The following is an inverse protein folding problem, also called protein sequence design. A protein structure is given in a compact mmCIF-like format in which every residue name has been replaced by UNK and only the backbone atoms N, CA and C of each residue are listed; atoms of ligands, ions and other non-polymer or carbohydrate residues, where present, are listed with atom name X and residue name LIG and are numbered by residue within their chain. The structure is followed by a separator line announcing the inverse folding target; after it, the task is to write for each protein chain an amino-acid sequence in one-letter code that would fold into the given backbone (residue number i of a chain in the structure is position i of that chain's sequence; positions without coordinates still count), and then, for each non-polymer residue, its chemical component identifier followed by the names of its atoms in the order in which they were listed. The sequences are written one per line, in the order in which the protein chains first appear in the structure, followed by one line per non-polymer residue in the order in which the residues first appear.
data_IF_590752871810
#
_entry.id   IF_590752871810
#
_cell.length_a   1.000
_cell.length_b   1.000
_cell.length_c   1.000
_cell.angle_alpha   90.00
_cell.angle_beta   90.00
_cell.angle_gamma   90.00
#
_symmetry.space_group_name_H-M   'P 1'
#
loop_
_entity.id
_entity.type
_entity.pdbx_description
1 polymer ?
#
# COMPACT_ATOMS: atom_id res chain seq x y z
N UNK A 1 10.18 -71.61 -1.51
CA UNK A 1 10.29 -69.87 -1.50
C UNK A 1 11.37 -69.11 -2.19
N UNK A 2 11.24 -68.82 -3.58
CA UNK A 2 11.78 -68.19 -4.21
C UNK A 2 12.28 -66.80 -4.09
N UNK A 3 13.08 -66.46 -4.19
CA UNK A 3 13.28 -64.89 -3.97
C UNK A 3 13.01 -64.07 -5.48
N UNK A 4 12.41 -63.61 -5.48
CA UNK A 4 12.39 -62.65 -6.38
C UNK A 4 13.97 -62.32 -7.46
N UNK A 5 13.71 -61.61 -8.47
CA UNK A 5 14.98 -61.34 -9.09
C UNK A 5 15.39 -59.48 -8.82
N UNK A 6 16.18 -59.46 -7.99
CA UNK A 6 17.12 -58.30 -7.93
C UNK A 6 17.43 -57.65 -8.88
N UNK A 7 16.50 -56.82 -8.86
CA UNK A 7 16.87 -55.77 -9.66
C UNK A 7 18.40 -54.83 -9.81
N UNK A 8 18.86 -55.47 -10.72
CA UNK A 8 20.81 -54.97 -10.92
C UNK A 8 20.60 -53.28 -10.91
N UNK A 9 20.08 -52.75 -11.33
CA UNK A 9 19.82 -50.83 -11.48
C UNK A 9 19.40 -51.00 -10.61
N UNK A 10 19.97 -50.58 -9.24
CA UNK A 10 19.65 -49.70 -7.80
C UNK A 10 18.99 -49.13 -8.17
N UNK A 11 18.60 -48.72 -6.93
CA UNK A 11 17.03 -47.46 -6.05
C UNK A 11 16.56 -46.70 -7.25
N UNK A 12 15.35 -47.35 -7.02
CA UNK A 12 14.37 -46.06 -7.64
C UNK A 12 14.55 -44.97 -7.40
N UNK A 13 15.28 -43.61 -8.33
CA UNK A 13 15.47 -42.21 -8.14
C UNK A 13 14.22 -41.61 -7.22
N UNK A 14 12.75 -41.78 -7.51
CA UNK A 14 11.76 -41.53 -7.22
C UNK A 14 11.30 -42.10 -5.80
N UNK A 15 12.55 -42.74 -5.21
CA UNK A 15 12.12 -43.16 -3.63
C UNK A 15 12.76 -41.99 -3.14
N UNK A 16 12.11 -41.10 -2.62
CA UNK A 16 11.87 -39.54 -1.77
C UNK A 16 11.10 -40.45 -0.52
N UNK A 17 11.60 -40.76 0.40
CA UNK A 17 11.03 -40.75 2.06
C UNK A 17 11.27 -39.37 2.29
N UNK A 18 10.66 -38.70 2.70
CA UNK A 18 10.64 -37.39 3.65
C UNK A 18 11.09 -38.13 4.82
N UNK A 19 12.21 -37.82 4.69
CA UNK A 19 13.10 -38.17 6.16
C UNK A 19 12.71 -36.57 7.07
N UNK A 20 11.60 -37.06 8.19
CA UNK A 20 11.68 -35.76 9.25
C UNK A 20 12.75 -35.78 9.95
N UNK A 21 13.82 -34.73 9.82
CA UNK A 21 14.54 -34.37 10.66
C UNK A 21 14.45 -33.49 11.82
N UNK A 22 14.09 -33.67 12.68
CA UNK A 22 13.85 -33.24 13.77
C UNK A 22 15.20 -31.89 14.38
N UNK A 23 14.80 -31.18 14.59
CA UNK A 23 15.56 -30.07 14.38
C UNK A 23 16.40 -28.69 13.61
N UNK A 24 15.85 -28.32 12.81
CA UNK A 24 16.47 -27.45 11.87
C UNK A 24 15.64 -26.44 13.21
N UNK A 25 16.84 -25.20 13.63
CA UNK A 25 16.18 -24.01 14.31
C UNK A 25 14.77 -23.68 13.54
N UNK A 26 13.95 -23.02 14.07
CA UNK A 26 12.82 -22.17 13.39
C UNK A 26 14.09 -21.14 12.70
N UNK A 27 14.08 -20.66 11.65
CA UNK A 27 14.69 -19.72 11.17
C UNK A 27 14.37 -18.33 11.30
N UNK A 28 14.83 -17.33 11.89
CA UNK A 28 14.40 -16.11 12.85
C UNK A 28 13.47 -15.35 11.66
N UNK A 29 12.68 -15.51 12.21
CA UNK A 29 11.11 -15.22 11.17
C UNK A 29 11.72 -13.85 11.03
N UNK A 30 11.54 -13.50 9.82
CA UNK A 30 12.30 -12.23 9.10
C UNK A 30 11.76 -11.21 10.01
N UNK A 31 12.02 -10.20 10.74
CA UNK A 31 11.73 -9.39 10.75
C UNK A 31 11.77 -8.21 9.87
N UNK A 32 12.38 -8.39 8.75
CA UNK A 32 11.98 -7.80 7.35
C UNK A 32 11.07 -8.66 7.03
N UNK A 33 9.99 -8.91 7.16
CA UNK A 33 8.54 -9.35 6.26
C UNK A 33 7.51 -7.90 5.98
N UNK A 34 8.12 -7.30 5.03
CA UNK A 34 7.41 -6.35 4.29
C UNK A 34 5.75 -6.71 4.52
N UNK A 35 5.07 -5.82 3.67
CA UNK A 35 3.57 -6.37 3.15
C UNK A 35 3.65 -7.62 2.53
N UNK A 36 2.33 -8.02 2.79
CA UNK A 36 2.39 -9.55 1.96
C UNK A 36 2.10 -9.59 0.44
N UNK A 37 2.25 -8.33 -0.16
CA UNK A 37 2.23 -7.69 -1.41
C UNK A 37 3.75 -7.65 -2.06
N UNK A 38 4.66 -7.71 -1.05
CA UNK A 38 5.76 -7.35 -1.82
C UNK A 38 6.25 -5.60 -1.16
N UNK A 39 5.41 -5.31 -0.29
CA UNK A 39 5.57 -3.88 0.08
C UNK A 39 4.97 -2.91 -1.01
N UNK A 40 3.78 -3.56 -2.59
CA UNK A 40 3.53 -2.70 -3.31
C UNK A 40 2.12 -2.05 -2.75
N UNK A 41 1.45 -2.82 -1.78
CA UNK A 41 -0.22 -1.97 -1.16
C UNK A 41 0.75 -1.90 0.55
N UNK A 42 0.78 -1.12 0.81
CA UNK A 42 1.64 -0.73 1.94
C UNK A 42 0.20 -0.47 3.30
N UNK A 43 -0.40 -1.80 3.46
CA UNK A 43 -0.97 -2.01 4.18
C UNK A 43 -0.40 -1.92 5.90
N UNK A 44 0.70 -2.48 6.39
CA UNK A 44 1.32 -1.52 7.43
C UNK A 44 1.45 0.28 7.51
N UNK A 45 0.94 0.74 6.35
CA UNK A 45 0.80 2.02 6.51
C UNK A 45 -0.47 3.00 5.82
N UNK A 46 -1.68 2.60 7.23
CA UNK A 46 -2.90 2.73 6.81
C UNK A 46 -2.94 4.21 6.42
N UNK A 47 -2.39 5.58 6.80
CA UNK A 47 -1.86 6.86 6.09
C UNK A 47 -1.94 6.88 4.87
N UNK A 48 -0.59 6.15 4.61
CA UNK A 48 -0.46 6.51 3.21
C UNK A 48 -1.48 5.54 1.94
N UNK A 49 -1.66 4.96 2.22
CA UNK A 49 -2.71 4.40 2.16
C UNK A 49 -3.83 4.94 1.58
N UNK A 50 -4.64 5.43 2.79
CA UNK A 50 -5.83 6.63 2.75
C UNK A 50 -5.98 7.46 1.80
N UNK A 51 -4.00 8.42 2.09
CA UNK A 51 -3.89 9.31 1.04
C UNK A 51 -4.31 9.36 -0.21
N UNK A 52 -3.41 8.02 -0.73
CA UNK A 52 -4.04 7.58 -2.21
C UNK A 52 -5.39 7.55 -2.42
N UNK A 53 -6.40 6.88 -2.02
CA UNK A 53 -7.41 6.67 -1.96
C UNK A 53 -8.15 7.65 -2.05
N UNK A 54 -8.04 8.63 -1.10
CA UNK A 54 -8.49 10.05 -0.96
C UNK A 54 -8.14 11.15 -2.08
N UNK A 55 -6.75 10.97 -2.54
CA UNK A 55 -6.26 11.74 -3.38
C UNK A 55 -6.54 11.62 -5.05
N UNK A 56 -6.94 10.20 -5.50
CA UNK A 56 -7.69 9.74 -6.45
C UNK A 56 -9.14 10.10 -6.39
N UNK A 57 -9.76 9.81 -5.43
CA UNK A 57 -11.09 10.80 -4.80
C UNK A 57 -11.42 11.83 -5.36
N UNK A 58 -10.74 12.64 -4.40
CA UNK A 58 -10.67 14.10 -4.68
C UNK A 58 -10.74 14.63 -5.63
N UNK A 59 -10.25 13.86 -7.48
CA UNK A 59 -10.47 14.48 -8.67
C UNK A 59 -11.78 14.55 -8.95
N UNK A 60 -12.77 14.11 -8.12
CA UNK A 60 -14.20 13.91 -8.17
C UNK A 60 -15.07 15.25 -7.73
N UNK A 61 -15.81 15.92 -8.79
CA UNK A 61 -16.57 17.25 -8.40
C UNK A 61 -17.46 16.84 -7.26
N UNK A 62 -17.46 17.91 -6.61
CA UNK A 62 -18.01 18.89 -5.43
C UNK A 62 -17.61 17.96 -4.21
N UNK A 63 -17.09 17.11 -4.35
CA UNK A 63 -16.46 16.39 -3.03
C UNK A 63 -14.77 16.69 -2.68
N UNK A 64 -14.52 16.86 -4.03
CA UNK A 64 -12.94 17.11 -3.98
C UNK A 64 -11.89 18.27 -2.72
N UNK A 65 -12.54 19.04 -2.59
CA UNK A 65 -11.97 20.06 -1.46
C UNK A 65 -11.92 19.25 -0.43
N UNK A 66 -13.45 18.53 0.00
CA UNK A 66 -13.81 17.82 1.04
C UNK A 66 -12.41 16.77 1.54
N UNK A 67 -11.94 15.81 0.78
CA UNK A 67 -11.30 14.77 0.37
C UNK A 67 -9.78 15.15 -0.14
N UNK A 68 -9.57 16.14 -0.50
CA UNK A 68 -8.02 16.92 -0.92
C UNK A 68 -7.41 17.02 0.09
N UNK A 69 -8.18 17.81 1.04
CA UNK A 69 -6.95 18.51 2.39
C UNK A 69 -6.59 17.28 2.94
N UNK A 70 -8.04 16.80 3.74
CA UNK A 70 -7.18 14.82 4.27
C UNK A 70 -6.32 14.34 3.57
N UNK A 71 -6.74 14.26 2.20
CA UNK A 71 -5.05 13.21 1.57
C UNK A 71 -4.13 13.61 1.44
N UNK A 72 -4.09 15.25 1.53
CA UNK A 72 -2.82 15.81 1.63
C UNK A 72 -2.13 15.98 3.06
N UNK A 73 -2.69 15.75 4.24
CA UNK A 73 -2.48 15.54 5.30
C UNK A 73 -1.68 14.14 5.84
N UNK A 74 -2.61 13.13 5.59
CA UNK A 74 -2.49 11.88 6.19
C UNK A 74 -1.38 11.28 5.20
N UNK A 75 -0.60 11.86 3.66
CA UNK A 75 0.26 11.83 2.93
C UNK A 75 1.49 12.16 3.34
N UNK A 76 1.61 13.34 4.70
CA UNK A 76 2.41 13.26 5.74
C UNK A 76 2.88 12.64 6.61
N UNK A 77 1.84 12.23 7.22
CA UNK A 77 1.93 11.26 7.87
C UNK A 77 2.09 10.13 7.43
N UNK A 78 1.69 9.50 6.33
CA UNK A 78 2.27 8.63 5.83
C UNK A 78 3.98 8.44 5.92
N UNK A 79 4.62 9.42 5.03
CA UNK A 79 6.11 9.62 4.93
C UNK A 79 6.73 9.68 6.57
N UNK A 80 5.91 9.95 7.26
CA UNK A 80 6.46 10.22 8.72
C UNK A 80 6.18 8.65 9.19
N UNK A 81 5.12 7.78 8.84
CA UNK A 81 5.35 6.83 9.68
C UNK A 81 6.25 6.02 9.02
N UNK A 82 6.29 5.90 7.71
CA UNK A 82 7.84 5.43 7.29
C UNK A 82 9.19 5.27 7.50
N UNK A 83 9.18 6.69 7.88
CA UNK A 83 10.37 7.69 8.10
C UNK A 83 10.90 6.84 9.88
N UNK A 84 10.05 6.90 10.84
CA UNK A 84 10.06 6.12 11.72
C UNK A 84 10.20 4.53 12.00
N UNK A 85 9.33 3.59 10.79
CA UNK A 85 10.33 2.21 10.84
C UNK A 85 10.23 1.81 9.23
N UNK A 86 11.35 2.16 8.79
CA UNK A 86 11.78 1.14 7.35
C UNK A 86 10.70 0.53 6.55
N UNK A 87 10.59 -0.54 7.63
CA UNK A 87 10.11 -2.20 7.31
C UNK A 87 8.22 -1.49 6.74
N UNK A 88 8.10 -0.46 7.21
CA UNK A 88 6.66 0.13 6.56
C UNK A 88 6.70 0.85 5.56
N UNK A 89 6.84 0.03 4.25
CA UNK A 89 6.46 0.62 2.92
C UNK A 89 5.52 1.69 2.44
N UNK A 90 5.27 2.26 1.86
CA UNK A 90 4.22 3.32 1.01
C UNK A 90 4.66 4.56 0.58
N UNK A 91 6.03 4.93 0.19
CA UNK A 91 6.38 6.16 -0.43
C UNK A 91 5.59 6.81 -1.29
N UNK A 92 5.22 5.98 -2.67
CA UNK A 92 4.78 6.13 -3.48
C UNK A 92 3.13 6.75 -3.11
N UNK A 93 2.81 5.77 -2.69
CA UNK A 93 1.05 5.90 -2.27
C UNK A 93 0.86 7.11 -1.67
N UNK A 94 2.07 7.71 -0.21
CA UNK A 94 2.16 9.26 0.59
C UNK A 94 2.27 10.24 -0.68
N UNK A 95 2.67 9.89 -1.47
CA UNK A 95 3.46 11.10 -2.60
C UNK A 95 2.74 11.60 -3.30
N UNK A 96 1.28 10.35 -3.80
CA UNK A 96 0.53 10.89 -4.72
C UNK A 96 -0.75 10.62 -3.59
N UNK A 97 -0.83 10.70 -2.58
CA UNK A 97 -1.80 11.50 -1.98
C UNK A 97 -1.44 12.79 -1.78
N UNK A 98 0.28 13.49 -1.29
CA UNK A 98 0.25 15.22 -1.12
C UNK A 98 0.52 15.52 -2.59
N UNK A 99 0.77 15.32 -3.75
CA UNK A 99 0.40 15.49 -4.54
C UNK A 99 -0.56 16.13 -5.13
N UNK A 100 -1.72 15.39 -5.35
CA UNK A 100 -3.08 15.26 -5.54
C UNK A 100 -3.53 15.61 -5.27
N UNK A 101 -4.00 15.76 -3.35
CA UNK A 101 -4.62 16.29 -2.44
C UNK A 101 -4.24 17.89 -2.55
N UNK A 102 -2.89 18.58 -2.85
CA UNK A 102 -2.21 19.73 -2.60
C UNK A 102 -3.27 20.41 -3.68
N UNK A 103 -2.78 19.52 -4.79
CA UNK A 103 -2.79 20.61 -6.21
C UNK A 103 -4.59 20.61 -6.39
N UNK A 104 -5.50 19.64 -6.05
CA UNK A 104 -6.85 19.50 -5.66
C UNK A 104 -7.56 20.55 -4.95
N UNK A 105 -6.59 20.56 -3.49
CA UNK A 105 -7.07 21.87 -2.90
C UNK A 105 -6.81 22.96 -3.05
N UNK A 106 -6.09 23.26 -4.52
CA UNK A 106 -5.85 24.59 -4.90
C UNK A 106 -6.78 24.75 -5.95
N UNK A 107 -7.20 23.31 -7.07
CA UNK A 107 -8.10 23.63 -8.09
C UNK A 107 -9.23 23.80 -7.34
N UNK A 108 -10.06 23.55 -6.44
CA UNK A 108 -11.13 23.42 -6.14
C UNK A 108 -11.30 24.84 -5.11
N UNK A 109 -10.39 24.53 -4.32
CA UNK A 109 -10.53 26.35 -3.38
C UNK A 109 -10.42 26.99 -4.44
N UNK A 110 -10.14 27.31 -5.65
CA UNK A 110 -10.26 28.45 -6.08
C UNK A 110 -11.74 28.63 -7.19
N UNK A 111 -11.98 27.08 -7.31
CA UNK A 111 -13.20 26.99 -8.04
C UNK A 111 -14.54 27.60 -7.27
N UNK A 112 -14.38 26.95 -5.99
CA UNK A 112 -15.40 27.68 -4.83
C UNK A 112 -14.80 29.27 -4.37
N UNK A 113 -14.26 29.88 -4.53
CA UNK A 113 -13.78 31.28 -4.14
C UNK A 113 -14.23 31.71 -5.43
N UNK A 114 -14.44 31.78 -6.70
CA UNK A 114 -15.37 32.07 -7.56
C UNK A 114 -16.41 31.76 -7.90
N UNK A 115 -16.80 30.53 -7.53
CA UNK A 115 -18.29 30.51 -6.90
C UNK A 115 -19.41 31.36 -6.16
N UNK A 116 -18.61 31.34 -5.13
CA UNK A 116 -19.00 32.25 -3.99
C UNK A 116 -18.75 33.80 -4.38
N UNK A 117 -17.96 34.28 -5.28
CA UNK A 117 -18.20 35.71 -5.91
C UNK A 117 -18.68 36.05 -6.72
N UNK A 118 -18.77 35.12 -7.62
CA UNK A 118 -20.33 35.45 -8.68
C UNK A 118 -21.33 35.16 -8.12
N UNK A 119 -22.01 34.28 -6.86
CA UNK A 119 -23.45 34.23 -6.27
C UNK A 119 -23.46 36.05 -5.55
N UNK A 120 -22.28 36.29 -4.77
CA UNK A 120 -22.05 37.66 -4.16
C UNK A 120 -22.40 38.44 -5.50
N UNK A 121 -22.23 38.72 -6.41
CA UNK A 121 -22.18 39.44 -7.62
C UNK A 121 -23.53 39.70 -7.55
N UNK A 122 -24.18 38.38 -8.24
CA UNK A 122 -25.76 38.00 -8.89
C UNK A 122 -26.59 38.86 -7.78
N UNK A 123 -26.43 38.68 -6.43
CA UNK A 123 -27.47 39.02 -5.81
C UNK A 123 -27.29 40.82 -5.13
N UNK A 124 -26.28 41.14 -5.68
CA UNK A 124 -26.03 42.70 -5.55
C UNK A 124 -26.19 43.62 -6.82
N UNK A 125 -27.05 42.79 -7.70
CA UNK A 125 -27.49 43.25 -8.93
C UNK A 125 -29.36 43.59 -8.77
#
# INVERSE_FOLDING_TARGET
MAKGPQNPFGENPYNYSPQWQPGAPPLPASQDQGDSTGGVIPYKNMPALLAYYLGLFSLLPCLGLFLAIPAFVLGIMGLKKRKQNPVVKGSVHAWIGIVMGGLMTLVWGIAWILFIVGLVADTNR
#
